data_IF_301935556272
#
_entry.id   IF_301935556272
#
_cell.length_a   1.000
_cell.length_b   1.000
_cell.length_c   1.000
_cell.angle_alpha   90.00
_cell.angle_beta   90.00
_cell.angle_gamma   90.00
#
_symmetry.space_group_name_H-M   'P 1'
#
loop_
_entity.id
_entity.type
_entity.pdbx_description
1 polymer ?
#
# COMPACT_ATOMS: atom_id res chain seq x y z
N UNK A 1 27.55 -1.95 -3.87
CA UNK A 1 26.46 -1.62 -2.63
C UNK A 1 25.74 -2.29 -3.49
N UNK A 2 25.01 -3.71 -3.39
CA UNK A 2 23.82 -4.16 -4.06
C UNK A 2 22.66 -3.66 -3.18
N UNK A 3 21.92 -3.10 -3.35
CA UNK A 3 20.27 -2.25 -2.34
C UNK A 3 19.57 -3.94 -3.20
N UNK A 4 19.66 -4.55 -1.98
CA UNK A 4 18.52 -5.53 -1.42
C UNK A 4 17.42 -4.72 -1.23
N UNK A 5 16.17 -4.87 -2.65
CA UNK A 5 15.34 -4.49 -2.14
C UNK A 5 14.65 -5.71 -1.31
N UNK A 6 14.54 -4.79 -0.23
CA UNK A 6 13.85 -6.11 0.95
C UNK A 6 12.39 -6.27 0.43
N UNK A 7 12.31 -7.35 -0.14
CA UNK A 7 10.97 -7.48 -0.39
C UNK A 7 9.69 -7.85 0.53
N UNK A 8 8.84 -6.82 -0.45
CA UNK A 8 7.78 -6.93 0.69
C UNK A 8 7.03 -7.86 0.85
N UNK A 9 6.69 -8.23 2.50
CA UNK A 9 5.69 -9.92 2.45
C UNK A 9 4.43 -9.27 2.72
N UNK A 10 3.69 -10.70 2.81
CA UNK A 10 2.41 -10.23 2.29
C UNK A 10 1.09 -9.46 3.75
N UNK A 11 2.03 -9.66 4.67
CA UNK A 11 1.64 -9.00 5.74
C UNK A 11 2.13 -7.75 5.74
N UNK A 12 3.09 -7.18 5.66
CA UNK A 12 3.61 -5.71 5.18
C UNK A 12 2.38 -5.33 4.02
N UNK A 13 2.54 -6.06 3.06
CA UNK A 13 1.53 -5.01 2.04
C UNK A 13 0.44 -4.99 2.73
N UNK A 14 -0.56 -5.91 3.64
CA UNK A 14 -1.73 -6.07 4.55
C UNK A 14 -1.69 -4.41 4.70
N UNK A 15 -0.68 -4.58 6.25
CA UNK A 15 -0.52 -3.69 7.15
C UNK A 15 -0.80 -2.22 5.37
N UNK A 16 0.07 -2.23 5.12
CA UNK A 16 0.06 -0.82 4.32
C UNK A 16 -0.93 -0.40 3.84
N UNK A 17 -1.62 -1.11 3.06
CA UNK A 17 -3.15 -1.27 2.40
C UNK A 17 -4.12 -0.81 3.86
N UNK A 18 -4.34 -1.29 5.33
CA UNK A 18 -4.95 -0.71 5.96
C UNK A 18 -4.50 0.41 6.77
N UNK A 19 -3.20 0.86 6.88
CA UNK A 19 -2.76 2.15 6.63
C UNK A 19 -2.98 3.46 6.15
N UNK A 20 -2.72 2.91 4.77
CA UNK A 20 -3.58 3.86 3.92
C UNK A 20 -5.39 4.18 4.16
N UNK A 21 -5.82 3.02 3.91
CA UNK A 21 -7.40 3.20 4.56
C UNK A 21 -7.45 4.33 6.19
N UNK A 22 -6.61 3.91 7.06
CA UNK A 22 -6.52 4.78 8.18
C UNK A 22 -6.03 5.97 8.25
N UNK A 23 -4.94 6.33 7.32
CA UNK A 23 -4.20 7.71 7.41
C UNK A 23 -3.92 7.74 6.09
N UNK A 24 -4.55 7.43 4.95
CA UNK A 24 -4.14 8.40 3.78
C UNK A 24 -2.60 8.50 3.46
N UNK A 25 -2.07 8.94 2.82
CA UNK A 25 -0.85 9.52 2.23
C UNK A 25 0.48 10.03 3.86
N UNK A 26 -0.38 9.56 5.03
CA UNK A 26 0.72 10.56 5.98
C UNK A 26 1.27 9.17 6.41
N UNK A 27 2.08 8.81 5.45
CA UNK A 27 3.20 7.30 5.73
C UNK A 27 4.21 7.76 7.09
N UNK A 28 4.28 9.13 7.82
CA UNK A 28 5.12 9.14 8.99
C UNK A 28 4.62 8.00 10.24
N UNK A 29 3.22 7.42 10.34
CA UNK A 29 2.18 6.96 10.89
C UNK A 29 2.41 5.20 10.96
N UNK A 30 2.70 5.32 8.88
CA UNK A 30 2.64 3.79 9.11
C UNK A 30 4.24 3.23 9.42
N UNK A 31 5.31 4.03 9.79
CA UNK A 31 6.50 3.56 10.54
C UNK A 31 6.19 2.97 11.59
N UNK A 32 5.39 3.87 12.56
CA UNK A 32 4.80 2.61 13.82
C UNK A 32 4.20 1.23 13.69
N UNK A 33 3.56 0.96 12.42
CA UNK A 33 2.83 -0.28 12.02
C UNK A 33 3.69 -0.78 11.77
N UNK A 34 4.99 -0.25 10.57
CA UNK A 34 5.78 -1.15 9.82
C UNK A 34 7.34 -1.51 10.77
N UNK A 35 7.27 -1.85 11.64
CA UNK A 35 9.03 -1.96 12.10
C UNK A 35 9.80 -2.23 11.23
N UNK A 36 10.83 -1.87 10.63
CA UNK A 36 11.96 -2.10 9.55
C UNK A 36 11.87 -1.52 8.41
N UNK A 37 10.49 -0.50 8.17
CA UNK A 37 10.43 -0.10 7.08
C UNK A 37 10.63 1.12 7.53
N UNK A 38 11.32 1.96 7.14
CA UNK A 38 11.66 3.46 6.73
C UNK A 38 10.63 4.32 5.85
N UNK A 39 10.43 5.51 6.51
CA UNK A 39 9.27 6.47 5.68
C UNK A 39 9.79 6.20 4.05
N UNK A 40 10.80 5.95 3.46
CA UNK A 40 11.33 6.37 2.10
C UNK A 40 11.06 4.99 1.68
N UNK A 41 11.08 3.94 2.04
CA UNK A 41 10.87 2.72 1.48
C UNK A 41 9.12 2.71 1.56
N UNK A 42 8.69 3.14 2.26
CA UNK A 42 7.23 3.52 2.56
C UNK A 42 6.66 4.07 0.93
N UNK A 43 6.91 5.21 1.19
CA UNK A 43 7.11 5.98 0.03
C UNK A 43 7.17 5.60 -1.06
N UNK A 44 8.76 5.14 -1.65
CA UNK A 44 8.83 4.54 -2.50
C UNK A 44 7.46 3.30 -3.28
N UNK A 45 7.54 2.39 -1.89
CA UNK A 45 6.43 1.02 -1.98
C UNK A 45 5.24 2.29 -2.50
N UNK A 46 4.34 2.51 -2.08
CA UNK A 46 3.18 3.54 -2.67
C UNK A 46 3.70 3.66 -4.35
N UNK A 47 4.60 4.72 -4.44
CA UNK A 47 4.83 5.46 -6.02
C UNK A 47 5.03 3.80 -7.14
N UNK A 48 5.87 3.15 -6.62
CA UNK A 48 5.58 1.66 -7.22
C UNK A 48 4.53 1.26 -7.12
N UNK A 49 3.42 0.75 -6.41
CA UNK A 49 2.19 0.32 -6.08
C UNK A 49 1.49 0.72 -7.06
N UNK A 50 0.84 2.44 -6.78
CA UNK A 50 0.77 3.27 -8.03
C UNK A 50 1.13 3.17 -9.43
N UNK A 51 1.99 2.98 -9.92
CA UNK A 51 2.63 2.79 -11.09
C UNK A 51 2.57 1.29 -11.69
N UNK A 52 2.41 0.37 -10.78
CA UNK A 52 1.90 -0.89 -11.07
C UNK A 52 0.33 -0.91 -11.83
N UNK A 53 -0.49 -0.38 -10.25
CA UNK A 53 -2.01 -0.46 -10.75
C UNK A 53 -2.16 0.32 -12.44
N UNK A 54 -1.45 1.38 -12.26
CA UNK A 54 -2.01 2.06 -13.58
C UNK A 54 -0.96 1.45 -14.95
N UNK A 55 -0.37 0.70 -14.57
CA UNK A 55 0.22 0.40 -15.70
C UNK A 55 -0.63 -0.69 -16.03
N UNK A 56 -1.51 -1.80 -15.12
CA UNK A 56 -2.24 -3.08 -15.54
C UNK A 56 -3.31 -2.73 -15.82
N UNK A 57 -3.93 -1.27 -15.61
CA UNK A 57 -5.66 -0.98 -15.26
C UNK A 57 -5.74 -0.45 -16.62
N UNK A 58 -4.43 0.75 -17.40
CA UNK A 58 -4.53 1.80 -18.09
C UNK A 58 -6.06 2.56 -17.59
N UNK A 59 -5.43 2.74 -15.98
CA UNK A 59 -6.49 3.80 -15.49
C UNK A 59 -5.74 4.77 -15.21
N UNK A 60 -6.25 6.24 -15.04
CA UNK A 60 -6.24 7.27 -14.35
C UNK A 60 -5.51 7.03 -12.97
N UNK A 61 -5.00 7.87 -12.04
CA UNK A 61 -4.70 7.89 -11.20
C UNK A 61 -5.99 8.25 -9.99
N UNK A 62 -6.86 8.88 -10.54
CA UNK A 62 -7.87 9.20 -9.10
C UNK A 62 -8.83 8.06 -9.30
N UNK A 63 -9.13 7.16 -10.51
CA UNK A 63 -9.74 5.89 -10.38
C UNK A 63 -9.32 4.91 -9.62
N UNK A 64 -7.61 4.67 -9.81
CA UNK A 64 -7.41 3.49 -8.68
C UNK A 64 -7.14 4.18 -7.43
N UNK A 65 -7.33 5.22 -6.88
CA UNK A 65 -7.78 5.53 -5.73
C UNK A 65 -9.01 5.48 -5.04
N UNK A 66 -10.44 4.97 -5.70
CA UNK A 66 -11.12 5.03 -5.64
C UNK A 66 -11.65 3.60 -5.77
N UNK A 67 -10.76 3.31 -6.29
CA UNK A 67 -10.81 1.63 -6.45
C UNK A 67 -9.98 0.94 -5.30
N UNK A 68 -9.53 1.64 -5.01
CA UNK A 68 -8.47 0.71 -3.74
C UNK A 68 -9.21 1.53 -2.44
N UNK A 69 -10.06 2.27 -2.55
CA UNK A 69 -10.88 2.86 -1.59
C UNK A 69 -12.22 1.90 -1.38
N UNK A 70 -12.83 1.18 -2.31
CA UNK A 70 -13.94 0.26 -3.08
C UNK A 70 -13.34 -1.14 -2.23
N UNK A 71 -12.00 -1.86 -3.21
CA UNK A 71 -11.42 -2.76 -2.41
C UNK A 71 -11.81 -3.25 -0.87
N UNK A 72 -11.48 -2.19 -0.41
CA UNK A 72 -11.63 -2.32 1.45
C UNK A 72 -13.22 -3.20 2.10
N UNK A 73 -14.05 -2.79 0.93
CA UNK A 73 -15.29 -3.23 1.47
C UNK A 73 -15.69 -4.85 1.07
N UNK A 74 -14.63 -5.59 0.52
CA UNK A 74 -15.00 -6.92 -0.02
C UNK A 74 -14.22 -8.40 1.43
N UNK A 75 -13.52 -7.60 1.71
CA UNK A 75 -12.28 -8.24 2.50
C UNK A 75 -13.23 -8.63 4.04
N UNK A 76 -14.96 -8.43 4.24
CA UNK A 76 -15.08 -8.39 5.62
C UNK A 76 -16.13 -9.68 5.83
N UNK A 77 -16.75 -10.72 4.82
CA UNK A 77 -17.58 -11.30 4.82
C UNK A 77 -17.25 -12.50 4.76
N UNK A 78 -15.69 -13.20 5.27
CA UNK A 78 -15.70 -14.48 5.32
C UNK A 78 -15.47 -14.51 6.88
N UNK A 79 -16.15 -14.56 8.22
CA UNK A 79 -15.88 -14.93 9.08
C UNK A 79 -17.62 -14.78 9.70
N UNK A 80 -17.57 -16.27 8.90
CA UNK A 80 -19.00 -16.87 10.08
C UNK A 80 -18.81 -18.22 9.40
#
# INVERSE_FOLDING_TARGET
>A
KQRKQKNWSFKEKTTFCECYKLYGKKFKLYMSHLPGRTYNQIKCYYHNFMKTMTLKFQRDKEEILVFLQQMSIINSKDDK
#
